data_IF_102731461142
#
_entry.id   IF_102731461142
#
_cell.length_a   1.000
_cell.length_b   1.000
_cell.length_c   1.000
_cell.angle_alpha   90.00
_cell.angle_beta   90.00
_cell.angle_gamma   90.00
#
_symmetry.space_group_name_H-M   'P 1'
#
loop_
_entity.id
_entity.type
_entity.pdbx_description
1 polymer ?
#
# COMPACT_ATOMS: atom_id res chain seq x y z
N UNK A 1 15.58 81.88 -3.93
CA UNK A 1 14.36 81.36 -5.22
C UNK A 1 13.40 80.87 -4.40
N UNK A 2 11.79 81.28 -4.41
CA UNK A 2 10.77 81.35 -3.83
C UNK A 2 9.72 79.48 -3.76
N UNK A 3 9.61 79.33 -3.14
CA UNK A 3 8.17 78.25 -2.64
C UNK A 3 7.07 79.07 -4.09
N UNK A 4 6.26 78.20 -4.22
CA UNK A 4 4.97 77.83 -4.94
C UNK A 4 3.86 77.22 -5.09
N UNK A 5 3.09 77.09 -5.39
CA UNK A 5 2.47 75.81 -4.73
C UNK A 5 0.91 75.75 -5.92
N UNK A 6 0.40 74.44 -6.37
CA UNK A 6 -0.61 73.86 -6.61
C UNK A 6 -1.08 74.59 -7.84
N UNK A 7 -1.55 73.81 -9.10
CA UNK A 7 -3.25 73.25 -9.29
C UNK A 7 -3.27 72.94 -11.18
N UNK A 8 -4.10 72.40 -11.24
CA UNK A 8 -4.93 71.57 -12.56
C UNK A 8 -4.07 70.60 -13.48
N UNK A 9 -4.87 69.78 -13.70
CA UNK A 9 -6.30 69.15 -13.82
C UNK A 9 -6.66 67.71 -14.24
N UNK A 10 -6.94 66.54 -13.46
CA UNK A 10 -7.79 65.30 -13.76
C UNK A 10 -8.73 65.78 -14.10
N UNK A 11 -9.32 65.42 -15.46
CA UNK A 11 -10.37 65.35 -15.85
C UNK A 11 -10.45 64.01 -16.77
N UNK A 12 -11.57 63.04 -15.53
CA UNK A 12 -12.04 61.66 -16.25
C UNK A 12 -13.03 61.73 -17.20
N UNK A 13 -12.83 61.05 -18.58
CA UNK A 13 -13.67 60.93 -19.46
C UNK A 13 -12.62 59.69 -20.30
N UNK A 14 -13.20 58.67 -20.50
CA UNK A 14 -14.63 57.86 -20.59
C UNK A 14 -14.28 57.03 -21.19
N UNK A 15 -14.20 55.43 -21.05
CA UNK A 15 -14.83 54.36 -21.89
C UNK A 15 -14.76 53.48 -21.06
N UNK A 16 -15.84 52.75 -20.90
CA UNK A 16 -16.39 51.79 -20.16
C UNK A 16 -16.78 50.31 -20.83
N UNK A 17 -15.43 49.61 -21.25
CA UNK A 17 -16.03 48.71 -21.91
C UNK A 17 -16.49 47.76 -21.25
N UNK A 18 -18.04 47.15 -21.63
CA UNK A 18 -18.67 45.99 -20.85
C UNK A 18 -17.65 44.49 -20.73
N UNK A 19 -17.41 44.73 -19.40
CA UNK A 19 -16.37 43.35 -19.42
C UNK A 19 -17.81 42.01 -19.17
N UNK A 20 -17.28 41.84 -20.86
CA UNK A 20 -18.50 40.41 -20.55
C UNK A 20 -17.76 39.40 -19.65
N UNK A 21 -18.35 38.88 -18.91
CA UNK A 21 -18.62 37.63 -17.92
C UNK A 21 -18.50 36.50 -18.98
N UNK A 22 -17.30 36.11 -19.55
CA UNK A 22 -17.01 34.70 -19.66
C UNK A 22 -16.88 34.18 -18.87
N UNK A 23 -18.64 33.96 -17.97
CA UNK A 23 -18.55 32.18 -17.22
C UNK A 23 -17.39 31.01 -17.78
N UNK A 24 -16.61 31.31 -17.17
CA UNK A 24 -14.85 30.49 -17.25
C UNK A 24 -16.16 29.32 -15.98
N UNK A 25 -16.68 28.23 -16.41
CA UNK A 25 -17.19 27.00 -15.86
C UNK A 25 -15.89 26.70 -15.78
N UNK A 26 -15.87 26.74 -14.30
CA UNK A 26 -15.45 25.98 -13.14
C UNK A 26 -15.50 24.48 -13.16
N UNK A 27 -15.85 23.73 -14.14
CA UNK A 27 -15.70 22.16 -14.23
C UNK A 27 -14.54 22.84 -12.60
N UNK A 28 -15.48 22.20 -12.49
CA UNK A 28 -14.14 21.44 -10.49
C UNK A 28 -13.77 20.16 -10.96
N UNK A 29 -12.99 20.45 -11.75
CA UNK A 29 -11.88 19.06 -11.70
C UNK A 29 -11.97 18.42 -10.43
N UNK A 30 -12.68 17.50 -10.34
CA UNK A 30 -12.65 16.09 -9.57
C UNK A 30 -11.28 15.83 -9.14
N UNK A 31 -10.28 16.71 -8.36
CA UNK A 31 -9.26 16.58 -8.34
C UNK A 31 -8.90 14.74 -7.86
N UNK A 32 -8.79 14.27 -8.63
CA UNK A 32 -7.99 13.00 -8.51
C UNK A 32 -7.77 12.70 -6.65
N UNK A 33 -8.22 12.05 -6.11
CA UNK A 33 -8.00 11.52 -4.44
C UNK A 33 -6.39 10.03 -4.49
N UNK A 34 -5.34 10.69 -4.71
CA UNK A 34 -4.33 9.47 -4.86
C UNK A 34 -4.54 8.93 -2.69
N UNK A 35 -4.64 7.57 -2.85
CA UNK A 35 -4.43 6.81 -1.61
C UNK A 35 -3.75 5.42 -1.92
N UNK A 36 -2.02 6.03 -1.12
CA UNK A 36 -1.43 4.42 -0.98
C UNK A 36 -0.93 4.00 0.77
N UNK A 37 -0.89 2.75 0.97
CA UNK A 37 -0.24 2.16 2.17
C UNK A 37 0.29 1.02 2.05
N UNK A 38 0.79 0.97 3.28
CA UNK A 38 2.15 0.02 2.67
C UNK A 38 2.59 -0.01 4.28
N UNK A 39 2.78 -1.88 4.28
CA UNK A 39 3.77 -2.28 5.81
C UNK A 39 4.28 -2.95 5.46
N UNK A 40 5.51 -3.89 6.45
CA UNK A 40 6.45 -4.34 6.41
C UNK A 40 5.95 -5.62 7.16
N UNK A 41 5.29 -5.80 8.03
CA UNK A 41 4.87 -7.13 8.69
C UNK A 41 3.12 -6.51 9.24
N UNK A 42 2.16 -7.55 8.84
CA UNK A 42 0.87 -7.69 9.83
C UNK A 42 0.35 -8.98 10.35
N UNK A 43 0.15 -9.47 11.32
CA UNK A 43 -0.28 -10.18 12.47
C UNK A 43 -1.68 -9.90 12.66
N UNK A 44 -2.46 -10.61 12.31
CA UNK A 44 -4.27 -10.77 12.67
C UNK A 44 -4.09 -12.61 13.45
N UNK A 45 -4.26 -12.36 14.65
CA UNK A 45 -5.01 -13.81 15.23
C UNK A 45 -5.63 -13.28 16.76
N UNK A 46 -6.05 -14.31 16.73
CA UNK A 46 -7.30 -14.13 18.22
C UNK A 46 -6.23 -13.23 19.54
N UNK A 47 -5.21 -13.88 19.59
CA UNK A 47 -4.56 -13.19 20.22
C UNK A 47 -3.18 -11.58 20.61
N UNK A 48 -3.11 -11.92 19.02
CA UNK A 48 -2.33 -10.57 18.50
C UNK A 48 -2.83 -9.86 17.29
N UNK A 49 -2.66 -8.95 17.58
CA UNK A 49 -3.03 -7.70 16.49
C UNK A 49 -1.88 -6.90 16.29
N UNK A 50 -0.92 -7.04 15.69
CA UNK A 50 -0.10 -6.37 15.17
C UNK A 50 0.39 -5.57 13.72
N UNK A 51 0.81 -4.96 13.56
CA UNK A 51 1.87 -4.08 12.45
C UNK A 51 2.36 -3.09 12.47
N UNK A 52 3.43 -3.36 11.27
CA UNK A 52 4.87 -2.34 11.51
C UNK A 52 5.41 -3.03 10.40
N UNK A 53 6.55 -2.17 9.84
CA UNK A 53 6.57 -0.78 9.98
C UNK A 53 5.05 -0.59 9.18
N UNK A 54 4.68 0.85 8.84
CA UNK A 54 3.52 1.17 8.29
C UNK A 54 3.45 2.67 7.96
N UNK A 55 3.30 2.58 6.63
CA UNK A 55 3.29 4.03 5.64
C UNK A 55 1.95 3.95 5.18
N UNK A 56 1.39 5.27 5.31
CA UNK A 56 -0.01 5.45 4.80
C UNK A 56 -0.01 7.05 4.62
N UNK A 57 -0.52 7.52 3.17
CA UNK A 57 0.01 8.97 2.41
C UNK A 57 -1.13 9.51 3.20
N UNK A 58 -0.67 10.56 3.73
CA UNK A 58 -1.85 11.66 4.51
C UNK A 58 -2.29 12.50 4.02
N UNK A 59 -3.08 13.00 4.14
CA UNK A 59 -4.19 14.23 3.31
C UNK A 59 -3.58 15.40 2.69
N UNK A 60 -3.22 15.29 1.59
CA UNK A 60 -2.17 16.87 1.21
C UNK A 60 -0.66 16.74 1.40
N UNK A 61 -0.21 15.77 1.17
CA UNK A 61 1.11 15.00 1.55
C UNK A 61 1.41 14.84 0.61
N UNK A 62 2.83 14.38 -0.37
CA UNK A 62 3.37 13.76 -1.56
C UNK A 62 4.00 12.12 -1.12
N UNK A 63 4.34 12.02 0.58
CA UNK A 63 5.04 11.01 0.95
C UNK A 63 5.06 11.05 2.28
N UNK A 64 4.84 9.14 2.44
CA UNK A 64 5.06 8.95 4.12
C UNK A 64 5.85 7.56 4.13
N UNK A 65 6.87 7.72 5.15
CA UNK A 65 8.01 6.29 5.22
C UNK A 65 7.82 5.95 6.51
N UNK A 66 7.84 4.55 6.85
CA UNK A 66 8.01 4.00 8.11
C UNK A 66 9.58 3.06 8.14
N UNK A 67 9.84 2.51 9.04
CA UNK A 67 11.09 1.61 8.95
C UNK A 67 11.04 0.83 10.48
N UNK A 68 12.00 -0.02 10.24
CA UNK A 68 12.32 -0.76 11.18
C UNK A 68 13.46 -1.78 10.89
N UNK A 69 14.56 -2.05 11.67
CA UNK A 69 15.45 -2.62 11.51
C UNK A 69 15.35 -4.16 12.05
N UNK A 70 14.20 -4.13 12.57
CA UNK A 70 13.87 -5.83 13.16
C UNK A 70 12.39 -5.66 13.56
N UNK A 71 11.93 -6.47 12.96
CA UNK A 71 10.42 -6.67 13.58
C UNK A 71 10.22 -8.12 14.27
N UNK A 72 9.74 -8.24 14.82
CA UNK A 72 9.55 -9.47 15.77
C UNK A 72 7.73 -9.91 16.08
N UNK A 73 7.30 -10.54 15.58
CA UNK A 73 6.34 -11.28 16.78
C UNK A 73 6.58 -12.39 17.42
N UNK A 74 6.64 -12.90 18.28
CA UNK A 74 6.94 -13.98 18.84
C UNK A 74 6.05 -15.65 18.45
N UNK A 75 7.59 -16.32 17.71
CA UNK A 75 6.55 -17.58 17.56
C UNK A 75 5.96 -18.04 16.15
N UNK A 76 5.78 -16.49 15.14
CA UNK A 76 4.99 -15.52 14.05
C UNK A 76 5.81 -15.60 12.84
N UNK A 77 6.54 -14.27 12.97
CA UNK A 77 7.39 -14.06 12.51
C UNK A 77 8.30 -13.26 12.68
N UNK A 78 9.80 -12.80 11.98
CA UNK A 78 10.81 -12.41 11.90
C UNK A 78 11.22 -11.40 10.82
N UNK A 79 11.47 -10.23 11.02
CA UNK A 79 11.29 -9.81 9.61
C UNK A 79 12.66 -8.64 9.86
N UNK A 80 13.60 -8.49 9.28
CA UNK A 80 14.90 -7.65 8.96
C UNK A 80 15.26 -6.25 8.30
N UNK A 81 15.65 -5.12 7.96
CA UNK A 81 15.44 -4.25 7.68
C UNK A 81 14.05 -4.26 6.73
N UNK A 82 12.95 -4.11 7.92
CA UNK A 82 11.65 -3.20 7.13
C UNK A 82 11.69 -1.82 6.51
N UNK A 83 11.25 -1.69 5.47
CA UNK A 83 11.03 -0.46 4.66
C UNK A 83 9.76 -0.33 3.91
N UNK A 84 8.83 0.64 4.80
CA UNK A 84 7.79 0.78 4.28
C UNK A 84 7.33 2.36 3.22
N UNK A 85 7.01 2.64 1.92
CA UNK A 85 7.26 3.83 1.76
C UNK A 85 6.07 3.87 0.64
N UNK A 86 5.23 4.96 1.01
CA UNK A 86 3.95 5.56 -0.10
C UNK A 86 4.53 7.16 -0.92
N UNK A 87 3.92 7.31 -2.10
CA UNK A 87 3.94 8.18 -3.03
C UNK A 87 2.93 8.43 -3.74
N UNK A 88 2.14 9.85 -3.51
CA UNK A 88 0.99 10.39 -4.19
C UNK A 88 1.57 11.51 -4.79
N UNK A 89 0.45 11.70 -5.89
CA UNK A 89 0.92 12.88 -7.03
C UNK A 89 -0.05 14.41 -6.25
N UNK A 90 0.82 15.32 -6.06
CA UNK A 90 0.01 16.53 -5.61
C UNK A 90 -0.67 17.27 -6.73
N UNK A 91 0.44 17.57 -8.14
CA UNK A 91 -0.33 18.13 -9.00
C UNK A 91 -2.02 17.86 -9.25
N UNK A 92 -2.18 16.34 -9.79
CA UNK A 92 -3.87 16.30 -9.73
C UNK A 92 -4.11 14.73 -9.46
N UNK A 93 -3.21 14.11 -8.13
CA UNK A 93 -3.91 13.09 -8.19
C UNK A 93 -4.06 12.02 -8.77
N UNK A 94 -3.55 11.79 -10.06
CA UNK A 94 -3.38 10.85 -11.31
C UNK A 94 -2.77 9.35 -10.61
N UNK A 95 -1.57 9.92 -9.75
CA UNK A 95 -0.94 8.64 -9.03
C UNK A 95 -0.68 8.56 -8.49
N UNK A 96 -0.53 7.27 -7.78
CA UNK A 96 -0.20 6.58 -6.07
C UNK A 96 0.54 5.35 -6.61
N UNK A 97 1.58 5.49 -5.98
CA UNK A 97 2.81 4.37 -5.93
C UNK A 97 3.17 3.85 -4.56
N UNK A 98 3.00 2.61 -3.89
CA UNK A 98 3.49 1.94 -2.57
C UNK A 98 4.63 0.99 -2.51
N UNK A 99 5.43 0.86 -1.94
CA UNK A 99 6.25 -0.21 -1.61
C UNK A 99 6.49 -0.59 -0.21
N UNK A 100 6.55 -1.84 -0.13
CA UNK A 100 7.42 -2.68 0.84
C UNK A 100 8.17 -3.28 0.71
N UNK A 101 9.78 -3.13 1.39
CA UNK A 101 10.84 -3.73 1.14
C UNK A 101 11.26 -4.29 2.57
N UNK A 102 11.71 -5.80 2.41
CA UNK A 102 12.43 -6.18 3.33
C UNK A 102 13.20 -6.92 3.16
N UNK A 103 14.20 -7.07 3.96
CA UNK A 103 15.43 -8.41 4.17
C UNK A 103 15.11 -9.58 4.32
N UNK A 104 15.37 -10.09 5.45
CA UNK A 104 15.57 -11.60 5.75
C UNK A 104 14.35 -11.63 6.58
N UNK A 105 13.46 -12.82 6.16
CA UNK A 105 12.16 -12.98 6.62
C UNK A 105 12.23 -14.27 6.89
N UNK A 106 11.42 -14.68 7.75
CA UNK A 106 11.02 -15.92 9.06
C UNK A 106 9.70 -15.91 9.43
N UNK A 107 8.89 -16.60 8.76
CA UNK A 107 7.42 -16.91 9.72
C UNK A 107 7.37 -18.40 9.79
N UNK A 108 6.16 -18.59 10.77
CA UNK A 108 6.10 -19.60 11.44
C UNK A 108 7.64 -20.40 12.08
N UNK A 109 8.51 -19.88 12.26
CA UNK A 109 9.63 -20.53 12.85
C UNK A 109 10.63 -21.42 11.32
N UNK A 110 10.39 -20.68 10.44
CA UNK A 110 11.44 -21.41 9.13
C UNK A 110 10.67 -22.03 8.18
N UNK A 111 9.14 -22.60 8.72
CA UNK A 111 8.06 -22.78 7.94
C UNK A 111 8.11 -22.06 6.58
N UNK A 112 8.23 -20.64 6.52
CA UNK A 112 8.29 -19.91 5.73
C UNK A 112 9.62 -18.94 5.49
N UNK A 113 10.68 -19.08 4.72
CA UNK A 113 11.43 -17.93 4.58
C UNK A 113 11.95 -17.10 3.33
N UNK A 114 12.43 -16.03 3.09
CA UNK A 114 13.08 -15.19 2.24
C UNK A 114 13.96 -14.42 2.81
N UNK A 115 15.32 -14.26 1.81
CA UNK A 115 16.28 -13.36 2.39
C UNK A 115 16.04 -11.69 1.26
N UNK A 116 14.79 -11.57 0.87
CA UNK A 116 14.21 -10.20 0.32
C UNK A 116 13.06 -10.56 -0.21
N UNK A 117 12.03 -9.18 0.01
CA UNK A 117 10.47 -9.15 -0.22
C UNK A 117 10.91 -8.05 -0.56
N UNK A 118 10.63 -7.97 -1.81
CA UNK A 118 9.91 -6.46 -2.46
C UNK A 118 8.17 -6.91 -2.89
N UNK A 119 7.26 -5.69 -2.07
CA UNK A 119 6.14 -5.94 -2.17
C UNK A 119 5.87 -4.15 -3.40
N UNK A 120 5.36 -4.37 -4.86
CA UNK A 120 5.21 -3.13 -5.52
C UNK A 120 3.81 -2.49 -5.53
N UNK A 121 3.07 -1.48 -5.90
CA UNK A 121 1.51 -1.21 -6.20
C UNK A 121 1.62 0.07 -6.50
N UNK A 122 1.33 0.17 -8.00
CA UNK A 122 1.20 1.07 -8.85
C UNK A 122 0.21 1.59 -9.12
N UNK A 123 -0.60 2.59 -8.84
CA UNK A 123 -2.25 2.79 -9.76
C UNK A 123 -2.09 4.45 -10.20
N UNK A 124 -2.39 4.61 -11.10
CA UNK A 124 -2.66 5.77 -12.05
C UNK A 124 -4.31 6.27 -12.53
N UNK A 125 -4.71 6.76 -13.21
CA UNK A 125 -6.21 6.80 -13.58
C UNK A 125 -6.08 5.35 -14.77
N UNK A 126 -7.09 4.74 -14.58
CA UNK A 126 -7.26 3.68 -15.19
C UNK A 126 -6.23 2.67 -15.61
N UNK A 127 -5.13 2.46 -14.67
CA UNK A 127 -4.90 1.56 -15.16
C UNK A 127 -3.59 1.31 -13.34
N UNK A 128 -3.21 0.04 -13.00
CA UNK A 128 -2.67 -0.26 -11.65
C UNK A 128 -2.36 -1.57 -11.99
N UNK A 129 -1.16 -1.74 -11.40
CA UNK A 129 0.10 -2.55 -11.56
C UNK A 129 0.89 -3.19 -10.24
N UNK A 130 1.67 -4.41 -10.36
CA UNK A 130 2.27 -4.85 -8.96
C UNK A 130 3.82 -5.14 -9.81
N UNK A 131 4.38 -4.05 -10.96
CA UNK A 131 5.63 -4.53 -11.75
C UNK A 131 6.51 -4.16 -10.49
N UNK A 132 8.01 -4.41 -10.36
CA UNK A 132 9.02 -4.91 -9.41
C UNK A 132 8.67 -5.40 -7.92
N UNK A 133 7.38 -5.89 -7.78
CA UNK A 133 7.18 -6.97 -6.42
C UNK A 133 8.39 -8.36 -7.29
N UNK A 134 9.14 -8.55 -6.03
CA UNK A 134 9.56 -10.04 -5.91
C UNK A 134 9.88 -10.98 -4.61
N UNK A 135 10.43 -12.00 -4.78
CA UNK A 135 10.70 -12.51 -3.80
C UNK A 135 11.94 -13.90 -3.74
N UNK A 136 12.90 -13.12 -3.01
CA UNK A 136 14.19 -13.75 -3.09
C UNK A 136 14.70 -14.76 -2.41
N UNK A 137 15.55 -16.02 -2.42
CA UNK A 137 15.19 -17.11 -1.61
C UNK A 137 14.66 -17.67 -0.90
N UNK A 138 13.08 -17.65 -2.07
CA UNK A 138 11.92 -18.08 -0.81
C UNK A 138 12.09 -19.81 -1.04
N UNK A 139 11.60 -19.94 0.42
CA UNK A 139 11.32 -21.45 1.03
C UNK A 139 10.39 -21.47 1.27
N UNK A 140 9.27 -22.61 1.44
CA UNK A 140 8.23 -22.84 1.77
C UNK A 140 8.05 -24.63 1.94
N UNK A 141 7.99 -24.56 3.27
CA UNK A 141 7.76 -25.91 3.40
C UNK A 141 8.87 -27.03 3.64
N UNK A 142 10.28 -26.17 3.54
CA UNK A 142 11.70 -26.35 3.22
C UNK A 142 11.84 -26.81 1.56
N UNK A 143 11.14 -26.08 0.53
CA UNK A 143 11.25 -26.57 -1.25
C UNK A 143 11.23 -24.87 -1.37
N UNK A 144 12.34 -24.56 -2.19
CA UNK A 144 12.91 -23.86 -3.15
C UNK A 144 11.25 -23.02 -3.72
N UNK A 145 10.90 -22.35 -3.82
CA UNK A 145 9.81 -21.34 -4.66
C UNK A 145 10.31 -19.94 -5.31
N UNK A 146 11.11 -20.44 -6.66
CA UNK A 146 11.06 -19.32 -7.95
C UNK A 146 10.28 -18.60 -8.39
N UNK A 147 10.20 -16.91 -8.24
CA UNK A 147 9.34 -16.40 -9.09
C UNK A 147 7.88 -16.92 -9.06
N UNK A 148 6.87 -17.14 -8.04
CA UNK A 148 6.03 -17.26 -7.91
C UNK A 148 4.86 -16.37 -9.23
N UNK A 149 3.89 -16.99 -9.78
CA UNK A 149 2.97 -16.27 -10.75
C UNK A 149 1.70 -15.71 -9.43
N UNK A 150 1.29 -14.78 -10.00
CA UNK A 150 0.68 -13.91 -9.19
C UNK A 150 -0.75 -15.03 -8.49
N UNK A 151 -0.65 -14.58 -7.39
CA UNK A 151 -1.83 -15.35 -6.54
C UNK A 151 -1.70 -17.04 -6.08
N UNK A 152 -0.36 -17.45 -6.30
CA UNK A 152 -0.02 -18.99 -6.11
C UNK A 152 0.10 -19.07 -4.80
N UNK A 153 -0.72 -20.37 -4.40
CA UNK A 153 -1.62 -20.83 -3.22
C UNK A 153 -0.71 -22.18 -3.32
N UNK A 154 -0.21 -22.03 -1.96
CA UNK A 154 0.79 -23.47 -1.70
C UNK A 154 -0.24 -23.82 -0.22
N UNK A 155 -0.36 -25.12 -0.27
CA UNK A 155 -0.63 -25.65 1.42
C UNK A 155 0.48 -25.74 2.39
N UNK A 156 -0.53 -25.45 3.67
CA UNK A 156 0.79 -26.02 4.70
C UNK A 156 0.29 -26.84 5.31
N UNK A 157 0.67 -27.55 5.53
CA UNK A 157 0.24 -28.90 6.45
C UNK A 157 0.48 -29.07 8.01
N UNK A 158 -0.70 -29.05 8.24
CA UNK A 158 -1.16 -28.92 9.90
C UNK A 158 -0.73 -26.90 10.39
N UNK A 159 -1.13 -26.09 9.32
CA UNK A 159 -1.35 -24.99 9.64
C UNK A 159 -1.86 -24.00 9.01
N UNK A 160 -2.58 -24.73 7.41
CA UNK A 160 -3.52 -23.72 6.54
C UNK A 160 -3.00 -23.55 5.53
N UNK A 161 -2.72 -22.46 4.96
CA UNK A 161 -2.27 -22.35 3.58
C UNK A 161 -1.27 -20.97 3.29
N UNK A 162 -0.70 -20.82 1.95
CA UNK A 162 -0.48 -19.30 1.44
C UNK A 162 -0.33 -19.01 0.44
N UNK A 163 -0.54 -17.70 0.53
CA UNK A 163 -0.85 -17.08 -1.02
C UNK A 163 0.39 -16.16 -1.26
N UNK A 164 1.14 -16.51 -2.50
CA UNK A 164 2.44 -15.75 -2.65
C UNK A 164 2.29 -15.21 -3.63
N UNK A 165 2.81 -13.68 -3.46
CA UNK A 165 2.54 -12.68 -4.67
C UNK A 165 0.58 -12.59 -5.41
N UNK A 166 0.32 -12.19 -3.88
CA UNK A 166 -1.20 -12.32 -4.06
C UNK A 166 -1.41 -10.63 -4.49
N UNK A 167 -1.82 -10.51 -5.65
CA UNK A 167 -2.58 -9.34 -6.25
C UNK A 167 -4.18 -9.22 -6.11
N UNK A 168 -4.72 -8.25 -5.66
CA UNK A 168 -6.21 -8.14 -5.33
C UNK A 168 -6.03 -6.38 -5.97
N UNK A 169 -6.64 -6.61 -7.33
CA UNK A 169 -7.26 -5.45 -8.13
C UNK A 169 -8.51 -4.64 -7.54
N UNK A 170 -8.51 -3.42 -7.61
CA UNK A 170 -9.88 -2.68 -7.45
C UNK A 170 -10.21 -1.94 -8.18
N UNK A 171 -11.35 -1.06 -7.70
CA UNK A 171 -11.76 0.04 -8.80
C UNK A 171 -11.02 0.99 -9.24
N UNK A 172 -9.79 1.53 -8.56
CA UNK A 172 -9.36 2.38 -9.26
C UNK A 172 -7.77 2.18 -8.37
N UNK A 173 -7.19 0.63 -8.26
CA UNK A 173 -6.21 0.22 -7.70
C UNK A 173 -5.87 -1.13 -7.35
N UNK A 174 -4.43 -1.40 -6.60
CA UNK A 174 -4.48 -2.90 -6.44
C UNK A 174 -3.56 -2.83 -4.84
N UNK A 175 -4.10 -4.13 -4.73
CA UNK A 175 -3.04 -4.38 -3.46
C UNK A 175 -2.68 -5.52 -3.36
N UNK A 176 -0.91 -5.74 -3.05
CA UNK A 176 -0.30 -6.69 -3.05
C UNK A 176 0.47 -7.08 -2.34
N UNK A 177 0.43 -8.47 -1.44
CA UNK A 177 0.69 -8.90 -0.72
C UNK A 177 1.79 -9.95 -0.91
N UNK A 178 3.03 -9.94 -0.66
CA UNK A 178 4.20 -11.13 -1.02
C UNK A 178 4.09 -12.11 -0.56
N UNK A 179 3.61 -12.30 0.50
CA UNK A 179 3.61 -13.75 1.19
C UNK A 179 2.54 -13.40 2.30
N UNK A 180 1.13 -13.84 2.00
CA UNK A 180 -0.20 -14.21 2.67
C UNK A 180 -0.66 -15.39 3.16
N UNK A 181 -0.01 -15.49 4.62
CA UNK A 181 -0.05 -17.04 5.13
C UNK A 181 -1.75 -17.00 6.01
N UNK A 182 -2.57 -18.25 6.03
CA UNK A 182 -3.95 -18.08 6.27
C UNK A 182 -3.80 -19.00 7.19
N UNK A 183 -3.99 -19.01 8.72
CA UNK A 183 -4.31 -19.96 9.40
C UNK A 183 -5.49 -20.17 9.75
N UNK A 184 -5.40 -22.12 9.97
CA UNK A 184 -6.35 -22.43 9.67
C UNK A 184 -6.44 -23.37 10.23
N UNK A 185 -7.53 -23.99 11.49
CA UNK A 185 -7.79 -25.29 12.26
C UNK A 185 -8.95 -26.27 11.72
N UNK A 186 -8.82 -27.54 12.03
CA UNK A 186 -9.67 -28.31 11.37
C UNK A 186 -11.06 -28.07 12.65
N UNK A 187 -12.13 -27.85 12.01
CA UNK A 187 -12.83 -28.46 12.62
C UNK A 187 -13.00 -29.64 12.70
N UNK A 188 -13.76 -30.19 13.88
CA UNK A 188 -13.81 -31.88 14.40
C UNK A 188 -15.49 -31.96 14.69
N UNK A 189 -15.93 -32.98 14.10
CA UNK A 189 -16.94 -33.26 14.15
C UNK A 189 -17.47 -34.18 15.51
N UNK A 190 -18.67 -34.43 15.85
CA UNK A 190 -19.20 -34.96 17.05
C UNK A 190 -18.14 -36.54 16.97
N UNK A 191 -18.06 -36.87 15.98
CA UNK A 191 -17.70 -38.44 16.07
C UNK A 191 -15.50 -38.52 15.66
N UNK A 192 -15.16 -37.41 16.17
CA UNK A 192 -13.94 -36.78 15.93
C UNK A 192 -13.20 -36.81 14.66
N UNK A 193 -13.95 -36.63 13.47
CA UNK A 193 -13.22 -36.38 12.21
C UNK A 193 -13.67 -34.90 11.24
N UNK A 194 -12.42 -34.32 10.34
CA UNK A 194 -12.49 -33.38 10.08
C UNK A 194 -13.66 -33.22 9.31
N UNK A 195 -14.92 -32.01 9.80
CA UNK A 195 -15.77 -31.50 9.13
C UNK A 195 -15.81 -30.45 8.13
N UNK A 196 -14.47 -29.51 8.28
CA UNK A 196 -13.70 -28.11 7.72
C UNK A 196 -12.82 -27.70 8.26
N UNK A 197 -12.27 -26.40 8.15
CA UNK A 197 -11.45 -25.73 8.40
C UNK A 197 -12.43 -24.45 8.60
N UNK A 198 -11.87 -23.62 9.92
CA UNK A 198 -11.63 -22.47 10.00
C UNK A 198 -10.42 -21.33 10.29
N UNK A 199 -10.71 -20.47 9.65
CA UNK A 199 -9.84 -19.60 9.66
C UNK A 199 -9.49 -19.00 10.98
N UNK A 200 -8.08 -19.02 11.77
CA UNK A 200 -7.68 -18.69 13.26
C UNK A 200 -7.34 -17.47 12.91
N UNK A 201 -6.76 -16.70 11.63
CA UNK A 201 -5.61 -15.56 11.53
C UNK A 201 -5.22 -15.43 10.38
N UNK A 202 -4.37 -14.45 10.10
CA UNK A 202 -3.80 -14.15 9.19
C UNK A 202 -1.97 -13.64 9.57
N UNK A 203 -1.30 -13.93 8.20
CA UNK A 203 -0.09 -13.02 8.78
C UNK A 203 0.44 -12.71 7.16
N UNK A 204 0.51 -11.55 7.20
CA UNK A 204 1.15 -10.75 5.67
C UNK A 204 2.39 -10.03 6.09
N UNK A 205 3.25 -10.43 4.91
CA UNK A 205 4.45 -9.82 5.01
C UNK A 205 5.14 -9.58 3.74
N UNK A 206 5.35 -7.99 3.59
CA UNK A 206 5.38 -7.24 2.28
C UNK A 206 4.03 -7.16 1.38
N UNK A 207 3.36 -5.85 2.41
CA UNK A 207 2.36 -5.49 2.08
C UNK A 207 2.18 -4.02 1.09
N UNK A 208 1.50 -3.67 -0.39
CA UNK A 208 1.57 -2.63 -0.97
C UNK A 208 0.26 -2.24 -1.13
N UNK A 209 -0.53 -1.07 -1.41
CA UNK A 209 -1.55 -0.75 -1.91
C UNK A 209 -1.70 0.46 -2.02
N UNK A 210 -2.15 1.35 -3.58
CA UNK A 210 -2.26 2.16 -4.12
C UNK A 210 -3.49 2.17 -4.68
N UNK A 211 -4.29 3.35 -4.74
CA UNK A 211 -5.03 3.48 -5.27
C UNK A 211 -5.40 4.99 -5.82
N UNK A 212 -6.42 5.29 -6.91
CA UNK A 212 -6.95 6.93 -6.92
C UNK A 212 -7.77 6.66 -7.74
N UNK A 213 -8.92 7.67 -7.13
CA UNK A 213 -10.35 7.88 -7.62
C UNK A 213 -11.28 9.26 -7.82
#
# INVERSE_FOLDING_TARGET
MNNESIRAAIRFAGLVLPLMWTSGSVAAQMQATARASSYGVSVSTATVNQKSPAAVLPAGEMMATDQASDVTVDGLVSVQDAFAIVNGDLTDGSGAVSSATLGAVNVLNGLITADGVVAMASSTVGTSDAEGSSLANLVVNGVSVDDPAPNTRLDLPGVGYVVLNEQVPTSGGITVNMIHVVLQQPVLGVLGGVTGYQTTGDIIVGSASSSVN
#
